data_IF_087798860941
#
_entry.id   IF_087798860941
#
_cell.length_a   1.000
_cell.length_b   1.000
_cell.length_c   1.000
_cell.angle_alpha   90.00
_cell.angle_beta   90.00
_cell.angle_gamma   90.00
#
_symmetry.space_group_name_H-M   'P 1'
#
loop_
_entity.id
_entity.type
_entity.pdbx_description
1 polymer ?
#
# COMPACT_ATOMS: atom_id res chain seq x y z
N UNK A 1 26.82 -20.88 22.44
CA UNK A 1 27.98 -20.26 22.08
C UNK A 1 28.25 -20.00 20.95
N UNK A 2 27.50 -19.35 20.05
CA UNK A 2 27.29 -18.07 19.60
C UNK A 2 26.41 -17.77 19.34
N UNK A 3 25.27 -16.89 19.61
CA UNK A 3 25.27 -15.34 19.44
C UNK A 3 25.55 -14.80 18.12
N UNK A 4 24.53 -14.85 17.12
CA UNK A 4 24.24 -13.34 16.34
C UNK A 4 23.19 -13.11 17.16
N UNK A 5 23.61 -12.01 17.42
CA UNK A 5 22.98 -11.06 18.07
C UNK A 5 21.83 -10.35 16.58
N UNK A 6 20.73 -9.89 17.01
CA UNK A 6 20.05 -8.62 17.24
C UNK A 6 20.36 -7.74 15.87
N UNK A 7 19.47 -6.99 14.70
CA UNK A 7 19.66 -5.96 13.88
C UNK A 7 18.20 -5.94 14.33
N UNK A 8 17.67 -4.90 15.54
CA UNK A 8 16.56 -3.61 15.77
C UNK A 8 16.98 -3.22 14.73
N UNK A 9 15.61 -3.24 13.72
CA UNK A 9 15.38 -1.84 13.29
C UNK A 9 13.73 -1.16 13.24
N UNK A 10 13.92 -0.81 14.84
CA UNK A 10 12.99 0.01 15.36
C UNK A 10 13.37 0.94 15.12
N UNK A 11 13.51 1.87 13.83
CA UNK A 11 13.39 3.05 13.26
C UNK A 11 12.12 4.08 13.28
N UNK A 12 11.71 4.54 14.56
CA UNK A 12 10.60 5.57 13.95
C UNK A 12 10.84 6.94 14.07
N UNK A 13 11.18 7.22 12.79
CA UNK A 13 12.19 8.03 12.16
C UNK A 13 10.95 8.23 10.40
N UNK A 14 10.55 9.35 10.58
CA UNK A 14 9.60 9.62 9.50
C UNK A 14 10.11 9.75 8.27
N UNK A 15 10.55 8.69 7.90
CA UNK A 15 11.50 8.43 6.55
C UNK A 15 10.61 8.34 5.69
N UNK A 16 11.18 9.00 4.67
CA UNK A 16 9.67 9.07 4.06
C UNK A 16 10.35 8.13 2.96
N UNK A 17 11.19 6.78 3.07
CA UNK A 17 11.33 5.84 2.26
C UNK A 17 10.23 4.94 3.22
N UNK A 18 9.87 4.58 3.91
CA UNK A 18 9.33 3.75 4.68
C UNK A 18 7.95 3.77 4.84
N UNK A 19 7.49 5.19 4.65
CA UNK A 19 6.28 5.60 4.13
C UNK A 19 5.47 5.35 2.71
N UNK A 20 6.69 5.46 1.48
CA UNK A 20 6.70 5.03 0.28
C UNK A 20 6.46 3.44 0.37
N UNK A 21 7.35 2.69 0.94
CA UNK A 21 6.96 1.52 0.80
C UNK A 21 5.68 0.49 1.29
N UNK A 22 5.10 1.26 2.77
CA UNK A 22 4.06 0.64 3.55
C UNK A 22 2.45 1.26 2.46
N UNK A 23 3.23 2.74 1.29
CA UNK A 23 1.46 2.75 0.47
C UNK A 23 1.44 2.06 -0.23
N UNK A 24 2.84 1.34 -0.93
CA UNK A 24 3.15 0.40 -1.81
C UNK A 24 2.90 -0.71 -1.17
N UNK A 25 3.18 -1.74 -0.44
CA UNK A 25 2.22 -2.83 -0.10
C UNK A 25 0.85 -2.43 0.38
N UNK A 26 0.41 -1.30 0.76
CA UNK A 26 -1.04 -1.06 0.91
C UNK A 26 -1.89 -1.35 -1.10
N UNK A 27 -1.06 -0.61 -1.56
CA UNK A 27 -1.79 -0.77 -3.06
C UNK A 27 -1.71 -1.91 -3.95
N UNK A 28 -0.83 -2.63 -3.67
CA UNK A 28 -0.17 -3.91 -3.87
C UNK A 28 -0.86 -4.89 -3.26
N UNK A 29 -1.25 -4.86 -1.90
CA UNK A 29 -1.87 -5.60 -1.36
C UNK A 29 -3.34 -6.35 -1.37
N UNK A 30 -3.61 -7.07 -0.57
CA UNK A 30 -4.33 -8.07 -0.87
C UNK A 30 -5.40 -7.59 -0.81
N UNK A 31 -5.85 -6.63 0.01
CA UNK A 31 -7.22 -5.74 0.21
C UNK A 31 -7.50 -4.62 -0.83
N UNK A 32 -6.87 -4.31 -1.38
CA UNK A 32 -7.06 -3.35 -2.54
C UNK A 32 -7.05 -3.97 -3.97
N UNK A 33 -5.89 -4.61 -3.60
CA UNK A 33 -5.90 -5.00 -5.36
C UNK A 33 -6.75 -6.08 -6.33
N UNK A 34 -7.80 -6.34 -5.40
CA UNK A 34 -9.38 -7.45 -6.06
C UNK A 34 -10.01 -6.12 -6.21
N UNK A 35 -10.00 -4.90 -5.73
CA UNK A 35 -11.01 -3.78 -5.24
C UNK A 35 -10.60 -2.70 -6.72
N UNK A 36 -9.05 -2.62 -6.71
CA UNK A 36 -8.32 -1.72 -7.56
C UNK A 36 -8.17 -2.09 -9.21
N UNK A 37 -9.64 -2.05 -9.80
CA UNK A 37 -9.13 -1.97 -11.21
C UNK A 37 -7.78 -1.56 -12.25
N UNK A 38 -7.39 -0.15 -11.74
CA UNK A 38 -6.68 0.82 -12.59
C UNK A 38 -5.47 -0.34 -12.64
N UNK A 39 -4.96 -0.23 -11.13
CA UNK A 39 -3.96 -1.85 -10.84
C UNK A 39 -3.79 -3.20 -11.89
N UNK A 40 -5.54 -3.66 -11.64
CA UNK A 40 -5.56 -4.84 -12.66
C UNK A 40 -5.21 -4.78 -13.81
N UNK A 41 -6.24 -3.76 -14.24
CA UNK A 41 -5.86 -2.91 -15.81
C UNK A 41 -4.23 -2.92 -16.43
N UNK A 42 -3.29 -2.05 -15.31
CA UNK A 42 -2.38 -2.07 -15.75
C UNK A 42 -1.21 -2.85 -15.71
N UNK A 43 -1.37 -3.99 -14.61
CA UNK A 43 -0.73 -4.97 -14.66
C UNK A 43 -1.22 -6.28 -15.59
N UNK A 44 -2.30 -6.38 -16.01
CA UNK A 44 -3.05 -6.99 -17.00
C UNK A 44 -2.24 -6.23 -18.64
N UNK A 45 -1.69 -5.52 -18.57
CA UNK A 45 -0.99 -4.59 -19.57
C UNK A 45 0.39 -4.71 -19.81
N UNK A 46 0.75 -4.82 -19.04
CA UNK A 46 2.11 -4.67 -19.19
C UNK A 46 2.98 -6.54 -18.24
N UNK A 47 2.49 -7.71 -18.14
CA UNK A 47 2.57 -8.43 -17.63
C UNK A 47 3.22 -8.69 -16.32
N UNK A 48 1.90 -7.78 -15.38
CA UNK A 48 2.62 -7.97 -13.81
C UNK A 48 3.07 -6.42 -13.50
N UNK A 49 4.22 -5.75 -14.02
CA UNK A 49 4.51 -4.70 -14.13
C UNK A 49 3.92 -3.50 -13.96
N UNK A 50 3.98 -2.52 -12.61
CA UNK A 50 3.70 -1.33 -12.85
C UNK A 50 4.46 0.06 -13.33
N UNK A 51 4.40 0.62 -14.36
CA UNK A 51 5.55 2.11 -13.75
C UNK A 51 5.42 2.72 -12.87
N UNK A 52 6.48 3.16 -11.93
CA UNK A 52 6.45 4.49 -10.76
C UNK A 52 6.08 5.56 -11.39
N UNK A 53 6.04 5.87 -12.86
CA UNK A 53 5.27 7.13 -13.57
C UNK A 53 3.82 6.62 -13.17
N UNK A 54 3.31 5.62 -13.30
CA UNK A 54 1.46 5.34 -12.99
C UNK A 54 1.53 5.35 -11.83
N UNK A 55 2.29 4.93 -10.85
CA UNK A 55 1.87 4.97 -9.29
C UNK A 55 2.45 6.33 -8.87
N UNK A 56 3.26 7.31 -9.65
CA UNK A 56 3.15 8.58 -9.32
C UNK A 56 2.12 9.45 -9.80
N UNK A 57 0.95 9.17 -10.41
CA UNK A 57 -0.42 9.48 -10.37
C UNK A 57 -1.45 9.43 -9.32
N UNK A 58 -0.93 8.50 -8.32
CA UNK A 58 -1.84 8.30 -7.24
C UNK A 58 -1.33 9.52 -5.98
N UNK A 59 -2.46 10.03 -5.31
CA UNK A 59 -2.40 10.94 -4.33
C UNK A 59 -1.56 10.44 -3.55
N UNK A 60 -1.93 9.34 -2.96
CA UNK A 60 -0.97 9.46 -1.24
C UNK A 60 0.15 9.02 -1.68
N UNK A 61 0.47 8.47 -2.99
CA UNK A 61 2.20 8.53 -2.92
C UNK A 61 2.76 9.76 -3.82
N UNK A 62 2.40 10.53 -4.49
CA UNK A 62 2.50 11.85 -4.60
C UNK A 62 2.96 12.50 -3.69
N UNK A 63 1.56 12.53 -2.45
CA UNK A 63 2.02 13.50 -1.05
C UNK A 63 3.14 12.87 -0.32
N UNK A 64 3.70 11.86 -0.43
CA UNK A 64 4.85 11.27 0.32
C UNK A 64 6.42 11.82 -0.35
N UNK A 65 6.33 11.49 -1.81
CA UNK A 65 7.35 11.76 -2.77
C UNK A 65 6.84 11.82 -4.15
N UNK A 66 7.82 12.53 -5.56
CA UNK A 66 8.00 13.05 -6.65
C UNK A 66 8.55 12.05 -7.09
N UNK A 67 9.55 11.91 -6.33
CA UNK A 67 10.81 11.35 -7.37
C UNK A 67 10.65 9.82 -7.46
N UNK A 68 11.51 9.52 -8.74
CA UNK A 68 11.32 7.79 -8.78
C UNK A 68 13.04 7.16 -8.46
N UNK A 69 13.60 8.12 -8.09
CA UNK A 69 14.74 7.19 -7.95
C UNK A 69 14.73 6.91 -6.21
N UNK A 70 14.13 7.67 -5.30
CA UNK A 70 13.52 7.49 -4.53
C UNK A 70 12.75 6.70 -4.10
N UNK A 71 11.84 6.21 -4.43
CA UNK A 71 10.86 5.32 -4.49
C UNK A 71 11.94 3.56 -4.87
N UNK A 72 12.10 3.73 -5.47
CA UNK A 72 13.24 2.84 -6.03
C UNK A 72 14.03 2.21 -4.93
N UNK A 73 15.05 2.71 -4.85
CA UNK A 73 15.46 2.89 -3.31
C UNK A 73 14.99 2.90 -2.04
N UNK A 74 13.84 3.10 -1.82
CA UNK A 74 13.43 2.75 -0.69
C UNK A 74 12.86 1.65 -0.75
N UNK A 75 12.30 1.18 -1.61
CA UNK A 75 12.09 -0.36 -1.88
C UNK A 75 13.13 -1.41 -2.03
N UNK A 76 14.23 -0.91 -2.88
CA UNK A 76 15.31 -1.58 -2.60
C UNK A 76 16.04 -2.15 -1.16
N UNK A 77 16.32 -0.71 -0.43
CA UNK A 77 16.42 -0.48 0.98
C UNK A 77 15.26 -0.98 2.09
N UNK A 78 14.39 -1.22 1.78
CA UNK A 78 13.56 -2.09 2.44
C UNK A 78 13.20 -3.55 1.83
N UNK A 79 13.45 -3.95 1.12
CA UNK A 79 13.59 -5.39 0.86
C UNK A 79 12.00 -6.28 1.33
N UNK A 80 11.29 -5.17 0.42
CA UNK A 80 9.53 -5.86 0.63
C UNK A 80 9.38 -7.34 -0.43
N UNK A 81 8.77 -8.52 0.64
CA UNK A 81 8.46 -9.44 0.61
C UNK A 81 7.11 -9.96 -0.72
N UNK A 82 6.39 -8.61 -0.17
CA UNK A 82 5.22 -8.42 -1.16
C UNK A 82 5.43 -7.84 -2.74
N UNK A 83 6.31 -7.18 -2.92
CA UNK A 83 6.96 -6.44 -4.11
C UNK A 83 8.44 -6.51 -4.50
N UNK A 84 8.15 -6.55 -5.98
CA UNK A 84 9.85 -6.52 -6.72
C UNK A 84 9.63 -5.36 -7.21
N UNK A 85 11.05 -5.06 -7.53
CA UNK A 85 11.60 -3.64 -8.39
C UNK A 85 12.20 -4.47 -9.60
N UNK A 86 11.71 -3.85 -10.90
CA UNK A 86 12.19 -4.11 -12.08
C UNK A 86 14.16 -3.98 -12.07
N UNK A 87 15.49 -4.58 -12.28
CA UNK A 87 16.68 -3.88 -12.35
C UNK A 87 16.47 -2.15 -12.70
N UNK A 88 16.42 -2.09 -14.02
CA UNK A 88 16.22 -0.36 -13.96
C UNK A 88 15.72 0.44 -13.03
N UNK A 89 15.30 -0.18 -11.88
CA UNK A 89 14.03 0.69 -10.58
C UNK A 89 13.04 0.71 -10.87
N UNK A 90 12.46 1.17 -12.22
CA UNK A 90 11.60 1.89 -12.80
C UNK A 90 10.02 1.48 -13.18
N UNK A 91 10.09 0.10 -12.61
CA UNK A 91 8.69 -0.52 -12.58
C UNK A 91 9.03 -1.60 -11.16
N UNK A 92 7.45 -1.68 -10.67
CA UNK A 92 7.28 -2.46 -9.50
C UNK A 92 6.57 -3.56 -10.32
N UNK A 93 6.61 -4.69 -9.26
CA UNK A 93 5.56 -5.95 -9.40
C UNK A 93 5.32 -6.54 -8.15
N UNK A 94 3.85 -7.17 -8.22
CA UNK A 94 3.76 -8.10 -6.83
C UNK A 94 4.69 -9.21 -7.23
N UNK A 95 5.06 -9.77 -5.90
CA UNK A 95 5.43 -11.51 -6.06
C UNK A 95 4.32 -12.70 -6.54
N UNK A 96 4.51 -12.90 -7.34
CA UNK A 96 3.55 -14.25 -7.86
C UNK A 96 3.61 -15.09 -6.59
N UNK A 97 4.57 -15.47 -5.73
CA UNK A 97 4.60 -16.71 -4.81
C UNK A 97 3.49 -16.23 -3.38
N UNK A 98 3.37 -14.75 -3.66
CA UNK A 98 1.55 -14.47 -2.05
C UNK A 98 0.86 -14.37 -3.74
N UNK A 99 0.16 -15.73 -3.99
CA UNK A 99 -1.50 -15.45 -4.73
C UNK A 99 -2.27 -14.15 -3.85
N UNK A 100 -2.99 -13.77 -4.71
CA UNK A 100 -4.46 -13.39 -3.75
C UNK A 100 -5.24 -14.09 -3.07
N UNK A 101 -5.59 -13.86 -1.30
CA UNK A 101 -6.32 -14.73 -1.13
C UNK A 101 -7.74 -14.62 -1.97
N UNK A 102 -7.96 -15.84 -2.57
CA UNK A 102 -9.74 -15.74 -2.96
C UNK A 102 -10.34 -15.49 -2.60
N UNK A 103 -11.00 -14.36 -3.46
CA UNK A 103 -12.06 -13.28 -3.20
C UNK A 103 -13.47 -14.00 -2.52
N UNK A 104 -13.11 -15.23 -1.89
CA UNK A 104 -14.04 -15.76 -1.23
C UNK A 104 -15.05 -15.03 0.18
N UNK A 105 -16.61 -14.93 0.72
CA UNK A 105 -17.41 -14.87 1.13
C UNK A 105 -16.66 -14.90 2.67
N UNK A 106 -15.64 -15.93 3.14
CA UNK A 106 -14.57 -16.03 4.47
C UNK A 106 -14.39 -15.31 4.73
N UNK A 107 -13.14 -14.68 3.92
CA UNK A 107 -12.13 -13.35 3.38
C UNK A 107 -12.88 -12.31 3.98
N UNK A 108 -14.40 -12.33 3.55
CA UNK A 108 -14.69 -10.54 3.98
C UNK A 108 -15.28 -10.70 5.26
N UNK A 109 -15.77 -11.90 5.42
CA UNK A 109 -16.70 -12.60 6.93
C UNK A 109 -15.48 -12.32 7.92
N UNK A 110 -14.41 -12.79 7.59
CA UNK A 110 -12.98 -12.56 8.67
C UNK A 110 -12.54 -10.98 8.90
N UNK A 111 -12.78 -10.03 7.96
CA UNK A 111 -12.47 -8.70 7.84
C UNK A 111 -13.73 -7.85 8.71
N UNK A 112 -14.67 -8.76 8.06
CA UNK A 112 -16.06 -7.95 8.75
C UNK A 112 -16.02 -7.63 10.16
N UNK A 113 -15.57 -9.62 10.99
CA UNK A 113 -15.23 -9.65 12.53
C UNK A 113 -14.51 -8.66 13.13
N UNK A 114 -13.23 -8.09 12.31
CA UNK A 114 -11.97 -7.63 12.79
C UNK A 114 -12.58 -5.88 12.11
N UNK A 115 -14.28 -5.52 12.11
CA UNK A 115 -13.98 -3.96 11.68
C UNK A 115 -14.10 -3.33 12.77
N UNK A 116 -13.93 -2.42 13.65
CA UNK A 116 -14.47 -1.65 14.53
C UNK A 116 -15.16 -0.25 13.76
N UNK A 117 -16.63 -0.54 13.69
CA UNK A 117 -17.61 0.47 13.64
C UNK A 117 -17.31 2.47 14.18
N UNK A 118 -16.84 2.79 13.97
CA UNK A 118 -16.50 4.28 14.47
C UNK A 118 -17.90 4.97 14.12
N UNK A 119 -18.76 5.32 14.31
CA UNK A 119 -19.98 5.84 14.56
C UNK A 119 -19.80 6.84 15.71
N UNK A 120 -19.04 8.35 15.34
CA UNK A 120 -18.64 9.11 16.12
C UNK A 120 -18.34 10.41 15.81
N UNK A 121 -18.25 10.43 14.25
CA UNK A 121 -17.97 12.05 13.70
C UNK A 121 -19.10 13.00 13.97
N UNK A 122 -18.46 13.69 15.47
CA UNK A 122 -19.52 14.67 15.54
C UNK A 122 -19.82 15.78 15.00
N UNK A 123 -20.92 15.75 14.05
CA UNK A 123 -21.25 16.87 12.89
C UNK A 123 -21.70 17.84 13.29
N UNK A 124 -20.50 18.56 13.81
CA UNK A 124 -20.77 20.22 14.08
C UNK A 124 -21.19 20.87 13.29
N UNK A 125 -22.49 20.96 12.38
CA UNK A 125 -23.00 22.00 11.78
C UNK A 125 -24.43 21.73 12.06
N UNK A 126 -24.38 23.40 12.77
CA UNK A 126 -25.13 24.02 13.01
C UNK A 126 -26.73 23.47 12.42
N UNK A 127 -27.44 22.99 12.78
CA UNK A 127 -28.99 22.84 11.93
C UNK A 127 -29.75 23.86 12.76
N UNK A 128 -29.39 25.66 12.46
CA UNK A 128 -29.49 26.65 12.81
C UNK A 128 -31.66 26.82 12.29
N UNK A 129 -32.19 26.96 13.19
CA UNK A 129 -33.58 27.68 12.64
C UNK A 129 -34.67 27.22 11.63
N UNK A 130 -35.06 26.11 11.60
CA UNK A 130 -37.02 27.00 11.38
C UNK A 130 -37.69 25.65 11.55
N UNK A 131 -38.46 26.10 12.61
CA UNK A 131 -40.03 26.14 12.67
C UNK A 131 -40.73 26.68 13.79
N UNK A 132 -41.05 27.74 13.33
CA UNK A 132 -42.06 28.53 13.93
C UNK A 132 -43.36 27.98 13.59
#
# INVERSE_FOLDING_TARGET
>A
MTETENTASANGSDNVDGKVVRQLEYYFGNINLPRDKFLQDTMKNDDGWVPIKTLLTFNRLAAITTDVDVISKAVKESQSEIISVSDDGLKIRRNIGNPLPENSLEYWQKIKHCTVYMVGVANSLSREMMIG
#
